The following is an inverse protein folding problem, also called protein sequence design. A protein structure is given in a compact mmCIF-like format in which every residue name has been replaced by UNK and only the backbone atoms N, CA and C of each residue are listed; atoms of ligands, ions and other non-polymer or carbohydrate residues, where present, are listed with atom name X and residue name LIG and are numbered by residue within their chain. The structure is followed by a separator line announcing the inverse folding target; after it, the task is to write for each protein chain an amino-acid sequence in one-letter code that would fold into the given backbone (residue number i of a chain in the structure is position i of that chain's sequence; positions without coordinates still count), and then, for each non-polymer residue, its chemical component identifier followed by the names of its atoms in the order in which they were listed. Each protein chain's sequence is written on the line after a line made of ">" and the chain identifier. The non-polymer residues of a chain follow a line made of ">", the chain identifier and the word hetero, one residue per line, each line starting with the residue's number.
data_IF_720158657309
#
_entry.id   IF_720158657309
#
_cell.length_a   1.000
_cell.length_b   1.000
_cell.length_c   1.000
_cell.angle_alpha   90.00
_cell.angle_beta   90.00
_cell.angle_gamma   90.00
#
_symmetry.space_group_name_H-M   'P 1'
#
loop_
_entity.id
_entity.type
_entity.pdbx_description
1 polymer ?
#
# COMPACT_ATOMS: atom_id res chain seq x y z
N UNK A 1 -13.07 13.50 14.49
CA UNK A 1 -12.37 12.38 14.66
C UNK A 1 -13.64 11.49 15.05
N UNK A 2 -13.37 9.59 14.43
CA UNK A 2 -14.68 9.06 15.47
C UNK A 2 -14.10 8.57 16.39
N UNK A 3 -14.93 9.05 17.58
CA UNK A 3 -14.58 8.35 18.84
C UNK A 3 -14.48 6.82 18.81
N UNK A 4 -15.38 5.95 17.98
CA UNK A 4 -15.58 4.59 18.29
C UNK A 4 -14.20 3.83 17.62
N UNK A 5 -13.70 4.65 16.54
CA UNK A 5 -12.86 4.10 15.67
C UNK A 5 -11.12 4.63 16.61
N UNK A 6 -11.26 5.56 17.17
CA UNK A 6 -10.07 5.44 18.06
C UNK A 6 -9.97 4.69 19.17
N UNK A 7 -10.95 4.51 19.42
CA UNK A 7 -11.06 3.47 20.82
C UNK A 7 -10.36 2.30 20.78
N UNK A 8 -11.27 1.41 18.93
CA UNK A 8 -10.71 0.32 18.72
C UNK A 8 -9.48 0.60 18.05
N UNK A 9 -8.57 1.54 17.98
CA UNK A 9 -7.18 1.73 17.41
C UNK A 9 -6.22 1.19 19.04
N UNK A 10 -6.70 1.78 19.81
CA UNK A 10 -6.15 1.72 21.05
C UNK A 10 -6.22 0.93 21.61
N UNK A 11 -6.86 -0.37 21.33
CA UNK A 11 -7.25 -1.37 21.69
C UNK A 11 -6.68 -2.56 21.04
N UNK A 12 -6.40 -2.13 19.87
CA UNK A 12 -5.49 -2.64 18.87
C UNK A 12 -4.21 -2.80 18.91
N UNK A 13 -3.03 -1.14 19.05
CA UNK A 13 -1.72 -1.39 19.31
C UNK A 13 -1.93 -1.60 20.57
N UNK A 14 -2.59 -1.50 22.19
CA UNK A 14 -2.15 -1.69 23.04
C UNK A 14 -0.65 -1.15 23.57
N UNK A 15 -0.82 -0.43 23.34
CA UNK A 15 0.20 0.55 23.96
C UNK A 15 0.15 2.00 24.55
N UNK A 16 0.60 2.72 25.46
CA UNK A 16 0.36 4.35 25.15
C UNK A 16 1.32 5.11 24.42
N UNK A 17 0.48 6.13 24.61
CA UNK A 17 1.20 7.25 23.11
C UNK A 17 3.09 7.08 23.21
N UNK A 18 3.20 7.46 24.43
CA UNK A 18 5.16 7.35 24.91
C UNK A 18 5.55 6.23 24.79
N UNK A 19 4.87 4.63 24.57
CA UNK A 19 5.68 3.70 24.24
C UNK A 19 5.49 3.69 22.76
N UNK A 20 4.24 4.02 22.00
CA UNK A 20 4.35 4.39 20.21
C UNK A 20 5.28 5.56 20.06
N UNK A 21 5.68 6.56 20.26
CA UNK A 21 7.05 7.37 20.08
C UNK A 21 8.36 6.40 20.41
N UNK A 22 8.40 5.74 21.38
CA UNK A 22 9.60 5.66 21.63
C UNK A 22 9.59 4.08 20.29
N UNK A 23 8.83 3.30 20.47
CA UNK A 23 8.73 2.71 18.87
C UNK A 23 8.65 3.50 17.98
N UNK A 24 8.37 4.25 17.26
CA UNK A 24 8.82 5.13 16.30
C UNK A 24 10.25 5.52 16.03
N UNK A 25 10.47 6.57 16.84
CA UNK A 25 11.44 7.50 17.17
C UNK A 25 12.92 6.98 17.87
N UNK A 26 12.59 5.69 18.32
CA UNK A 26 13.91 5.52 19.57
C UNK A 26 14.29 3.90 19.29
N UNK A 27 13.51 3.25 19.00
CA UNK A 27 13.59 1.84 18.53
C UNK A 27 14.22 1.39 16.87
N UNK A 28 15.08 0.09 16.61
CA UNK A 28 15.09 -0.22 15.31
C UNK A 28 13.62 -0.50 14.82
N UNK A 29 13.94 -0.24 12.98
CA UNK A 29 12.81 -1.13 12.75
C UNK A 29 11.36 -0.29 12.76
N UNK A 30 11.74 1.13 13.01
CA UNK A 30 10.03 1.90 13.30
C UNK A 30 9.04 1.90 11.78
N UNK A 31 9.92 1.76 10.57
CA UNK A 31 9.36 1.32 9.22
C UNK A 31 8.05 0.33 9.75
N UNK A 32 8.91 -1.00 10.11
CA UNK A 32 8.36 -2.22 10.37
C UNK A 32 6.92 -2.32 11.23
N UNK A 33 7.36 -1.78 11.97
CA UNK A 33 6.41 -1.01 13.34
C UNK A 33 5.24 -0.28 13.24
N UNK A 34 5.40 0.82 12.22
CA UNK A 34 3.94 1.48 11.19
C UNK A 34 3.43 0.36 10.31
N UNK A 35 4.04 -0.58 9.43
CA UNK A 35 3.82 -1.13 8.58
C UNK A 35 2.92 -2.25 9.06
N UNK A 36 2.46 -2.32 10.49
CA UNK A 36 1.95 -3.38 11.03
C UNK A 36 0.52 -2.63 11.39
N UNK A 37 0.69 -1.44 11.23
CA UNK A 37 -1.11 -0.87 11.22
C UNK A 37 -1.89 -1.03 9.73
N UNK A 38 -0.72 -1.74 9.34
CA UNK A 38 -1.91 -2.25 7.73
C UNK A 38 -2.77 -3.15 7.99
N UNK A 39 -2.91 -3.46 9.09
CA UNK A 39 -3.77 -4.82 9.67
C UNK A 39 -4.73 -4.65 9.97
N UNK A 40 -5.37 -3.04 10.76
CA UNK A 40 -5.89 -2.25 11.26
C UNK A 40 -6.92 -1.53 10.59
N UNK A 41 -5.79 -0.97 9.65
CA UNK A 41 -6.44 0.10 8.14
C UNK A 41 -7.46 -1.36 7.22
N UNK A 42 -7.05 -2.24 7.17
CA UNK A 42 -7.90 -3.21 6.55
C UNK A 42 -8.72 -3.68 7.33
N UNK A 43 -8.75 -4.00 7.85
CA UNK A 43 -10.07 -4.07 8.64
C UNK A 43 -11.20 -3.05 9.13
N UNK A 44 -10.63 -2.18 8.93
CA UNK A 44 -11.45 -0.85 8.75
C UNK A 44 -12.05 -0.47 7.56
N UNK A 45 -11.49 -0.87 6.41
CA UNK A 45 -11.18 -0.16 5.12
C UNK A 45 -12.55 0.75 4.45
N UNK A 46 -13.79 -0.06 5.30
CA UNK A 46 -15.02 0.57 4.41
C UNK A 46 -15.44 1.85 5.20
N UNK A 47 -14.52 2.21 6.43
CA UNK A 47 -15.13 3.30 7.49
C UNK A 47 -14.27 4.77 6.71
N UNK A 48 -15.30 5.75 6.40
CA UNK A 48 -15.17 6.49 5.90
C UNK A 48 -13.64 7.62 5.88
N UNK A 49 -13.31 7.61 7.21
CA UNK A 49 -11.91 8.00 7.45
C UNK A 49 -10.94 7.22 7.33
N UNK A 50 -11.11 6.15 7.01
CA UNK A 50 -9.72 4.79 6.65
C UNK A 50 -10.01 5.34 4.73
N UNK A 51 -11.44 5.07 4.11
CA UNK A 51 -11.11 5.52 2.61
C UNK A 51 -10.51 6.86 2.41
N UNK A 52 -10.91 7.98 3.24
CA UNK A 52 -9.99 9.71 3.48
C UNK A 52 -8.81 9.29 3.30
N UNK A 53 -8.52 8.55 3.99
CA UNK A 53 -6.53 8.49 4.24
C UNK A 53 -6.16 7.35 2.84
N UNK A 54 -6.74 6.19 2.94
CA UNK A 54 -5.62 5.26 2.04
C UNK A 54 -6.36 6.30 0.38
N UNK A 55 -7.23 6.80 0.17
CA UNK A 55 -7.22 7.77 -1.04
C UNK A 55 -6.05 9.06 -0.64
N UNK A 56 -6.10 9.69 0.04
CA UNK A 56 -4.84 10.48 0.03
C UNK A 56 -3.75 9.96 -0.11
N UNK A 57 -3.30 9.27 0.64
CA UNK A 57 -2.24 8.22 1.02
C UNK A 57 -1.47 8.02 -1.00
N UNK A 58 -2.57 6.91 -1.84
CA UNK A 58 -2.44 6.81 -2.76
C UNK A 58 -2.23 7.96 -4.19
N UNK A 59 -3.20 8.38 -3.86
CA UNK A 59 -2.76 10.19 -4.50
C UNK A 59 -1.82 11.05 -4.50
N UNK A 60 -0.90 10.93 -3.04
CA UNK A 60 0.46 11.50 -2.97
C UNK A 60 1.37 10.75 -3.61
N UNK A 61 0.98 9.09 -3.31
CA UNK A 61 1.97 8.41 -4.09
C UNK A 61 2.33 8.55 -5.57
N UNK A 62 0.96 8.26 -6.20
CA UNK A 62 1.03 9.19 -7.66
C UNK A 62 1.59 10.31 -8.07
N UNK A 63 0.99 11.47 -7.18
CA UNK A 63 1.88 12.66 -7.58
C UNK A 63 3.39 12.46 -7.26
N UNK A 64 4.02 11.70 -6.52
CA UNK A 64 5.14 12.19 -6.20
C UNK A 64 6.10 10.95 -7.29
N UNK A 65 5.29 9.66 -7.05
CA UNK A 65 6.07 9.07 -8.91
C UNK A 65 6.06 8.72 -9.83
N UNK A 66 4.87 9.17 -10.06
CA UNK A 66 4.00 8.87 -11.80
C UNK A 66 4.13 10.37 -12.80
N UNK A 67 3.46 11.34 -11.62
CA UNK A 67 2.73 12.82 -12.24
C UNK A 67 4.14 13.15 -13.23
N UNK A 68 5.56 13.31 -11.93
CA UNK A 68 6.68 13.79 -12.80
C UNK A 68 7.13 13.15 -14.22
N UNK A 69 6.13 12.36 -14.43
CA UNK A 69 7.29 11.49 -15.76
C UNK A 69 5.91 11.14 -16.92
N UNK A 70 4.50 11.68 -16.31
CA UNK A 70 3.52 11.45 -17.13
C UNK A 70 3.57 11.54 -18.46
N UNK A 71 4.42 12.57 -19.14
CA UNK A 71 4.49 12.03 -20.55
C UNK A 71 5.70 11.09 -21.19
N UNK A 72 6.32 10.14 -20.47
CA UNK A 72 7.45 9.21 -20.54
C UNK A 72 6.97 8.39 -20.16
N UNK A 73 6.20 7.75 -19.77
CA UNK A 73 5.33 6.12 -19.45
C UNK A 73 4.41 5.91 -20.36
N UNK A 74 4.08 4.32 -19.96
CA UNK A 74 2.95 3.73 -20.96
C UNK A 74 1.86 3.92 -19.94
N UNK A 75 0.50 4.19 -20.33
CA UNK A 75 -0.31 3.99 -19.41
C UNK A 75 -0.94 2.83 -18.92
N UNK A 76 -0.41 1.93 -19.35
CA UNK A 76 -0.06 0.41 -18.45
C UNK A 76 0.71 0.19 -17.29
N UNK A 77 0.73 -0.18 -16.56
CA UNK A 77 0.96 0.03 -15.18
C UNK A 77 0.79 -1.39 -14.34
N UNK A 78 2.20 -2.34 -13.26
CA UNK A 78 2.22 -3.08 -13.10
C UNK A 78 2.75 -2.91 -11.23
N UNK A 79 1.89 -3.22 -10.70
CA UNK A 79 2.36 -2.90 -8.93
C UNK A 79 2.26 -4.29 -8.32
N UNK A 80 3.76 -4.09 -7.39
CA UNK A 80 4.14 -5.53 -6.66
C UNK A 80 4.13 -4.89 -5.24
N UNK A 81 4.08 -5.88 -4.18
CA UNK A 81 3.89 -5.44 -3.02
C UNK A 81 2.76 -6.32 -1.84
N UNK A 82 3.07 -6.54 -0.75
CA UNK A 82 1.58 -6.65 0.04
C UNK A 82 0.82 -5.79 0.26
N UNK A 83 1.12 -4.23 0.65
CA UNK A 83 -0.19 -3.11 0.32
C UNK A 83 -1.14 -2.76 -1.09
N UNK A 84 -0.05 -3.15 -1.67
CA UNK A 84 -0.51 -3.18 -3.19
C UNK A 84 -2.21 -4.26 -3.77
N UNK A 85 -1.10 -5.71 -2.99
CA UNK A 85 -2.59 -6.25 -3.16
C UNK A 85 -3.50 -6.24 -2.05
N UNK A 86 -3.09 -5.90 -1.18
CA UNK A 86 -4.27 -5.79 0.46
C UNK A 86 -5.05 -4.86 -0.05
N UNK A 87 -5.21 -3.71 -0.72
CA UNK A 87 -5.65 -2.28 -1.31
C UNK A 87 -6.07 -2.30 -2.73
N UNK A 88 -6.01 -2.91 -3.32
CA UNK A 88 -5.99 -3.49 -5.13
C UNK A 88 -7.08 -2.61 -5.59
N UNK A 89 -8.22 -2.63 -4.34
CA UNK A 89 -9.23 -1.74 -5.04
C UNK A 89 -8.88 -0.35 -5.60
N UNK A 90 -8.79 0.57 -3.99
CA UNK A 90 -8.59 1.45 -3.91
C UNK A 90 -7.47 2.16 -4.49
N UNK A 91 -5.99 1.12 -4.48
CA UNK A 91 -5.30 1.75 -5.76
C UNK A 91 -5.33 1.76 -7.05
N UNK A 92 -6.35 0.76 -7.32
CA UNK A 92 -7.10 1.01 -9.23
C UNK A 92 -7.51 2.14 -9.16
N UNK A 93 -8.60 2.35 -8.37
CA UNK A 93 -9.60 3.76 -8.30
C UNK A 93 -8.59 4.82 -7.90
N UNK A 94 -7.49 4.86 -7.64
CA UNK A 94 -7.04 5.88 -7.07
C UNK A 94 -5.66 6.29 -8.52
N UNK A 95 -5.12 4.80 -9.21
CA UNK A 95 -4.90 4.78 -10.44
C UNK A 95 -5.66 5.76 -11.94
N UNK A 96 -6.40 5.27 -11.49
CA UNK A 96 -7.48 5.82 -12.77
C UNK A 96 -8.10 6.93 -13.10
N UNK A 97 -7.76 8.60 -11.75
CA UNK A 97 -7.34 9.78 -11.54
C UNK A 97 -6.29 10.24 -12.40
N UNK A 98 -5.31 9.40 -12.78
CA UNK A 98 -4.16 9.64 -13.30
C UNK A 98 -4.36 8.90 -14.69
N UNK A 99 -5.32 8.65 -14.95
CA UNK A 99 -4.99 8.16 -16.62
C UNK A 99 -3.83 6.92 -16.64
N UNK A 100 -4.16 6.16 -15.40
CA UNK A 100 -3.13 4.57 -15.27
C UNK A 100 -4.00 3.77 -15.67
N UNK A 101 -3.61 2.12 -16.73
CA UNK A 101 -4.67 1.10 -16.73
C UNK A 101 -3.60 0.20 -16.22
N UNK A 102 -3.87 -0.30 -14.93
CA UNK A 102 -3.45 -1.34 -14.02
C UNK A 102 -3.79 -2.78 -14.54
N UNK A 103 -2.35 -3.09 -15.05
CA UNK A 103 -2.56 -4.52 -16.07
C UNK A 103 -2.58 -5.80 -14.69
N UNK A 104 -1.31 -5.04 -13.79
CA UNK A 104 -1.30 -6.64 -13.04
C UNK A 104 -1.20 -6.04 -11.58
N UNK A 105 -1.26 -6.64 -10.84
CA UNK A 105 -1.06 -6.56 -9.24
C UNK A 105 -0.60 -7.81 -8.36
N UNK A 106 0.10 -8.25 -7.98
CA UNK A 106 1.09 -9.04 -7.29
C UNK A 106 1.85 -8.77 -6.10
N UNK A 107 1.20 -9.81 -4.76
CA UNK A 107 1.64 -9.79 -3.63
C UNK A 107 3.37 -10.18 -3.63
N UNK A 108 3.58 -11.25 -4.14
CA UNK A 108 5.57 -11.12 -5.25
C UNK A 108 5.72 -11.41 -6.54
N UNK A 109 6.90 -10.73 -6.68
CA UNK A 109 7.15 -11.28 -8.15
C UNK A 109 7.65 -12.54 -8.86
N UNK A 110 7.99 -13.26 -7.50
CA UNK A 110 8.92 -14.36 -7.42
C UNK A 110 8.85 -15.62 -8.29
N UNK A 111 7.06 -16.09 -8.48
CA UNK A 111 6.95 -16.75 -8.83
C UNK A 111 6.32 -16.67 -11.26
N UNK A 112 6.33 -15.36 -11.08
CA UNK A 112 6.38 -14.17 -12.43
C UNK A 112 7.75 -14.57 -13.05
N UNK A 113 8.89 -14.73 -12.07
CA UNK A 113 10.29 -14.15 -12.51
C UNK A 113 10.36 -15.46 -12.81
N UNK A 114 10.16 -16.52 -11.91
CA UNK A 114 10.81 -18.48 -12.23
C UNK A 114 10.06 -18.33 -13.58
N UNK A 115 8.76 -18.62 -13.87
CA UNK A 115 8.37 -18.45 -14.55
C UNK A 115 8.75 -17.86 -16.28
N UNK A 116 8.61 -17.04 -16.27
CA UNK A 116 9.81 -16.09 -17.09
C UNK A 116 11.40 -16.85 -17.26
N UNK A 117 11.79 -17.00 -16.52
CA UNK A 117 13.58 -17.91 -16.59
C UNK A 117 13.20 -19.21 -16.85
N UNK A 118 12.39 -20.10 -16.40
CA UNK A 118 11.93 -21.19 -17.40
C UNK A 118 11.88 -21.07 -18.42
N UNK A 119 10.93 -20.29 -19.00
CA UNK A 119 9.99 -20.28 -20.27
C UNK A 119 11.49 -20.21 -21.14
N UNK A 120 12.43 -19.15 -21.16
CA UNK A 120 13.42 -18.58 -21.78
C UNK A 120 14.34 -20.14 -22.07
N UNK A 121 14.83 -21.01 -20.74
CA UNK A 121 15.10 -22.01 -20.77
C UNK A 121 15.01 -23.44 -21.52
N UNK A 122 13.77 -23.14 -21.88
CA UNK A 122 12.85 -23.97 -22.55
C UNK A 122 12.95 -23.61 -24.43
N UNK A 123 13.59 -22.82 -24.57
CA UNK A 123 14.09 -22.12 -25.61
C UNK A 123 14.89 -22.74 -26.30
N UNK A 124 15.73 -23.62 -26.24
CA UNK A 124 17.17 -24.12 -26.40
C UNK A 124 17.03 -25.70 -26.70
#
# INVERSE_FOLDING_TARGET
>A
MDKTLSLEFEKFVNQSLNEMLLDIYQKPNANRYLASFTYFIKTHQHHPQIQALLNEAFQLFLKIHFEPFRNKFSPNIAFTGSVASIFREELTHACHSYNLNVIAIESSPMKKLIHYHLRQQKLI
#
